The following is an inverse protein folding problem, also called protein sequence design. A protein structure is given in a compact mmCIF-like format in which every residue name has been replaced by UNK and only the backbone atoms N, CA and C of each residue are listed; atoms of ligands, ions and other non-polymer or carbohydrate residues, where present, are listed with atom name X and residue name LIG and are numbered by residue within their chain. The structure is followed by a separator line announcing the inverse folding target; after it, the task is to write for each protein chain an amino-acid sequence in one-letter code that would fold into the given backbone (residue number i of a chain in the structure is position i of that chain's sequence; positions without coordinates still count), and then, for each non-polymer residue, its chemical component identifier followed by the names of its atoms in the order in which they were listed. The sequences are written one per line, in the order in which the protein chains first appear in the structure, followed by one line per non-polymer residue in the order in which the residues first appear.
data_IF_417922580169
#
_entry.id   IF_417922580169
#
_cell.length_a   1.000
_cell.length_b   1.000
_cell.length_c   1.000
_cell.angle_alpha   90.00
_cell.angle_beta   90.00
_cell.angle_gamma   90.00
#
_symmetry.space_group_name_H-M   'P 1'
#
loop_
_entity.id
_entity.type
_entity.pdbx_description
1 polymer ?
#
# COMPACT_ATOMS: atom_id res chain seq x y z
N UNK A 1 35.28 35.68 37.20
CA UNK A 1 34.37 35.86 36.46
C UNK A 1 32.68 35.35 36.78
N UNK A 2 32.04 35.92 37.60
CA UNK A 2 30.50 35.64 38.32
C UNK A 2 29.69 35.08 37.40
N UNK A 3 29.37 33.52 37.42
CA UNK A 3 28.66 33.28 36.49
C UNK A 3 27.00 33.71 36.58
N UNK A 4 27.11 34.99 37.16
CA UNK A 4 25.60 35.66 37.53
C UNK A 4 24.25 36.36 36.45
N UNK A 5 25.34 36.46 35.61
CA UNK A 5 24.56 37.35 33.87
C UNK A 5 24.64 35.74 32.60
N UNK A 6 24.41 34.88 33.26
CA UNK A 6 24.02 33.78 31.66
C UNK A 6 22.54 34.18 31.51
N UNK A 7 21.90 34.49 30.21
CA UNK A 7 20.21 34.04 29.62
C UNK A 7 19.67 33.02 30.49
N UNK A 8 18.64 32.91 31.17
CA UNK A 8 17.96 31.97 31.71
C UNK A 8 17.83 30.65 30.62
N UNK A 9 17.84 30.63 29.38
CA UNK A 9 17.78 29.86 28.33
C UNK A 9 19.15 28.89 28.27
N UNK A 10 19.93 30.04 28.38
CA UNK A 10 21.54 28.94 28.22
C UNK A 10 21.49 27.59 29.65
N UNK A 11 21.11 28.61 31.07
CA UNK A 11 21.12 27.65 32.47
C UNK A 11 20.21 26.45 31.85
N UNK A 12 19.01 26.81 31.59
CA UNK A 12 17.99 25.60 31.47
C UNK A 12 18.80 24.60 30.36
N UNK A 13 18.74 25.06 28.94
CA UNK A 13 19.63 24.47 28.48
C UNK A 13 20.83 23.23 28.82
N UNK A 14 22.36 23.67 29.64
CA UNK A 14 22.88 23.29 30.32
C UNK A 14 22.06 22.46 31.45
N UNK A 15 21.27 22.36 31.81
CA UNK A 15 20.78 21.60 32.95
C UNK A 15 20.56 20.47 32.43
N UNK A 16 19.64 20.99 32.12
CA UNK A 16 18.91 19.77 30.50
C UNK A 16 20.23 18.78 29.81
N UNK A 17 21.22 19.30 29.44
CA UNK A 17 22.70 18.82 29.08
C UNK A 17 23.53 17.89 30.08
N UNK A 18 23.07 18.63 31.08
CA UNK A 18 23.92 17.72 32.64
C UNK A 18 22.67 16.82 33.23
N UNK A 19 21.78 16.83 33.18
CA UNK A 19 20.35 15.90 33.20
C UNK A 19 20.62 14.27 32.33
N UNK A 20 20.50 14.98 30.88
CA UNK A 20 20.95 14.18 29.85
C UNK A 20 22.87 12.79 29.98
N UNK A 21 23.69 13.58 30.09
CA UNK A 21 24.97 13.15 30.84
C UNK A 21 24.29 12.67 31.77
N UNK A 22 24.11 12.25 32.82
CA UNK A 22 23.76 11.92 34.18
C UNK A 22 23.10 10.36 33.67
N UNK A 23 21.99 10.27 32.50
CA UNK A 23 21.47 9.36 32.11
C UNK A 23 21.75 8.51 31.53
N UNK A 24 23.13 9.42 30.79
CA UNK A 24 23.89 8.58 29.72
C UNK A 24 24.89 7.78 30.48
N UNK A 25 25.31 8.06 31.97
CA UNK A 25 26.40 7.98 32.68
C UNK A 25 28.05 8.44 32.04
N UNK A 26 27.88 9.19 31.26
CA UNK A 26 28.67 9.79 31.14
C UNK A 26 30.00 11.09 31.85
N UNK A 27 31.26 10.66 32.25
CA UNK A 27 31.56 10.89 33.76
C UNK A 27 32.28 12.44 32.55
N UNK A 28 32.75 12.71 31.62
CA UNK A 28 33.12 14.06 31.19
C UNK A 28 31.62 14.82 29.95
N UNK A 29 31.61 16.15 30.18
CA UNK A 29 30.28 16.40 29.98
C UNK A 29 31.03 17.01 28.63
N UNK A 30 31.63 16.25 27.51
CA UNK A 30 31.92 16.98 26.39
C UNK A 30 30.84 17.06 25.27
N UNK A 31 30.86 17.64 24.23
CA UNK A 31 29.32 17.03 23.37
C UNK A 31 30.09 15.73 22.46
N UNK A 32 31.63 15.51 22.07
CA UNK A 32 32.01 14.45 21.63
C UNK A 32 31.45 13.68 22.46
N UNK A 33 31.86 13.24 23.60
CA UNK A 33 31.44 12.32 24.48
C UNK A 33 29.47 12.03 24.45
N UNK A 34 29.06 12.57 24.53
CA UNK A 34 27.25 12.90 24.56
C UNK A 34 27.08 12.50 22.99
N UNK A 35 27.43 13.01 22.28
CA UNK A 35 27.11 12.18 20.77
C UNK A 35 27.33 11.25 20.68
N UNK A 36 28.70 10.62 21.11
CA UNK A 36 28.80 9.24 20.93
C UNK A 36 28.08 8.52 21.58
N UNK A 37 27.35 8.87 22.72
CA UNK A 37 26.29 7.92 23.58
C UNK A 37 25.04 7.79 23.27
N UNK A 38 24.70 8.91 22.86
CA UNK A 38 23.51 9.14 21.83
C UNK A 38 23.80 8.33 20.77
N UNK A 39 24.37 7.88 20.07
CA UNK A 39 25.00 7.65 18.55
C UNK A 39 24.83 5.74 19.11
N UNK A 40 25.88 5.18 20.29
CA UNK A 40 25.68 4.28 21.06
C UNK A 40 24.08 3.64 21.20
N UNK A 41 23.33 4.64 21.66
CA UNK A 41 22.03 3.93 22.24
C UNK A 41 21.00 3.64 21.25
N UNK A 42 21.24 4.49 20.06
CA UNK A 42 20.71 4.34 19.00
C UNK A 42 20.79 3.64 17.72
N UNK A 43 22.18 3.00 17.91
CA UNK A 43 22.87 1.67 17.72
C UNK A 43 22.30 0.64 18.25
N UNK A 44 22.52 0.61 19.55
CA UNK A 44 21.55 -0.92 20.69
C UNK A 44 20.27 -0.65 20.23
N UNK A 45 19.55 0.21 20.33
CA UNK A 45 17.78 0.53 20.22
C UNK A 45 17.81 -0.40 18.65
N UNK A 46 18.32 -0.01 17.59
CA UNK A 46 18.25 -0.35 16.12
C UNK A 46 18.51 -2.28 16.20
N UNK A 47 19.70 -2.50 16.71
CA UNK A 47 19.64 -3.72 16.99
C UNK A 47 18.71 -4.67 17.74
N UNK A 48 18.78 -3.98 18.80
CA UNK A 48 17.40 -4.72 20.08
C UNK A 48 16.24 -4.52 18.90
N UNK A 49 15.82 -3.90 18.35
CA UNK A 49 14.37 -3.82 17.15
C UNK A 49 14.52 -4.96 16.32
N UNK A 50 15.62 -4.86 15.53
CA UNK A 50 16.19 -6.14 14.59
C UNK A 50 16.12 -7.14 15.20
N UNK A 51 17.04 -7.72 16.20
CA UNK A 51 16.58 -8.40 17.01
C UNK A 51 15.26 -8.97 17.63
N UNK A 52 14.25 -8.33 18.22
CA UNK A 52 13.36 -8.80 18.49
C UNK A 52 12.20 -8.79 17.12
N UNK A 53 12.43 -8.04 15.90
CA UNK A 53 11.74 -8.69 15.01
C UNK A 53 11.57 -9.95 14.01
N UNK A 54 13.42 -10.29 14.19
CA UNK A 54 13.96 -11.85 14.37
C UNK A 54 13.16 -12.64 15.17
N UNK A 55 12.98 -12.70 16.28
CA UNK A 55 12.70 -13.26 17.53
C UNK A 55 10.86 -13.59 17.13
N UNK A 56 10.42 -12.70 16.35
CA UNK A 56 8.97 -12.56 16.66
C UNK A 56 8.56 -13.11 15.17
N UNK A 57 9.43 -13.27 14.10
CA UNK A 57 9.13 -13.89 13.26
C UNK A 57 9.48 -15.77 13.65
N UNK A 58 10.54 -16.16 14.16
CA UNK A 58 10.70 -17.40 14.49
C UNK A 58 9.60 -17.49 15.27
N UNK A 59 9.14 -17.29 16.13
CA UNK A 59 7.68 -17.31 16.94
C UNK A 59 6.63 -17.69 16.44
N UNK A 60 6.32 -17.15 15.34
CA UNK A 60 4.95 -17.04 14.21
C UNK A 60 5.41 -17.86 13.29
N UNK A 61 6.77 -18.66 12.82
CA UNK A 61 6.80 -20.14 12.43
C UNK A 61 7.16 -20.98 13.16
N UNK A 62 7.31 -21.13 14.50
CA UNK A 62 7.44 -22.30 15.78
C UNK A 62 5.93 -22.80 15.76
N UNK A 63 5.17 -21.24 16.17
CA UNK A 63 3.53 -21.65 16.00
C UNK A 63 2.98 -21.86 15.03
N UNK A 64 3.04 -21.61 13.94
CA UNK A 64 2.42 -22.36 12.63
C UNK A 64 2.96 -23.41 12.74
N UNK A 65 3.86 -23.93 12.58
CA UNK A 65 4.37 -25.82 12.75
C UNK A 65 4.42 -26.05 13.55
N UNK A 66 3.89 -26.13 15.17
CA UNK A 66 2.87 -26.30 15.99
C UNK A 66 1.70 -26.51 15.55
N UNK A 67 0.99 -25.88 15.19
CA UNK A 67 -0.20 -25.78 14.40
C UNK A 67 -0.26 -27.15 13.70
N UNK A 68 0.30 -27.43 12.88
CA UNK A 68 0.82 -28.36 11.66
C UNK A 68 0.95 -29.62 11.97
N UNK A 69 1.96 -29.52 13.26
CA UNK A 69 1.77 -31.12 14.07
C UNK A 69 1.02 -31.84 14.97
N UNK A 70 -0.03 -29.97 15.10
CA UNK A 70 -1.09 -30.83 16.30
C UNK A 70 -2.12 -31.34 15.49
N UNK A 71 -2.44 -30.60 14.16
CA UNK A 71 -3.67 -31.24 12.74
C UNK A 71 -3.49 -33.16 12.27
N UNK A 72 -1.66 -32.64 12.61
CA UNK A 72 -1.20 -34.02 11.78
C UNK A 72 -1.40 -35.13 12.90
N UNK A 73 -1.16 -34.41 14.35
CA UNK A 73 -1.47 -35.58 15.18
C UNK A 73 -2.89 -36.21 15.41
N UNK A 74 -3.89 -35.32 15.68
CA UNK A 74 -5.09 -35.36 15.52
C UNK A 74 -5.62 -36.30 14.27
N UNK A 75 -4.90 -35.96 13.59
CA UNK A 75 -5.07 -37.17 11.96
C UNK A 75 -4.73 -38.53 12.05
N UNK A 76 -3.69 -38.32 12.83
CA UNK A 76 -3.06 -39.53 12.66
C UNK A 76 -4.11 -40.02 14.26
N UNK A 77 -4.52 -39.69 15.27
CA UNK A 77 -5.28 -40.19 16.00
C UNK A 77 -6.77 -40.56 15.36
N UNK A 78 -7.12 -40.09 14.71
CA UNK A 78 -8.29 -40.52 14.07
C UNK A 78 -8.33 -41.58 13.43
N UNK A 79 -6.91 -41.70 12.42
CA UNK A 79 -6.69 -42.48 11.49
C UNK A 79 -7.12 -44.31 12.34
N UNK A 80 -5.80 -44.02 13.53
CA UNK A 80 -5.70 -45.18 14.20
C UNK A 80 -7.39 -45.68 14.57
N UNK A 81 -7.97 -44.64 15.59
CA UNK A 81 -9.69 -44.91 16.22
C UNK A 81 -10.38 -45.52 14.92
N UNK A 82 -10.25 -45.05 13.69
CA UNK A 82 -10.59 -45.88 12.44
C UNK A 82 -10.24 -47.10 11.77
N UNK A 83 -9.13 -47.22 12.47
CA UNK A 83 -8.26 -48.41 11.77
C UNK A 83 -8.93 -49.61 13.36
N UNK A 84 -8.60 -49.29 14.36
CA UNK A 84 -8.89 -50.26 15.48
C UNK A 84 -10.41 -50.24 15.88
N UNK A 85 -11.38 -49.67 15.14
CA UNK A 85 -12.97 -49.96 15.25
C UNK A 85 -13.00 -50.70 13.82
N UNK A 86 -12.53 -50.67 12.58
CA UNK A 86 -12.63 -51.42 11.57
C UNK A 86 -11.87 -52.70 11.49
N UNK A 87 -10.85 -53.05 12.48
CA UNK A 87 -10.68 -54.38 13.60
C UNK A 87 -11.70 -55.04 13.98
N UNK A 88 -11.93 -54.51 14.99
CA UNK A 88 -12.54 -54.66 15.94
C UNK A 88 -14.25 -55.08 15.28
N UNK A 89 -14.85 -54.28 14.30
CA UNK A 89 -16.17 -54.54 13.47
C UNK A 89 -15.60 -55.86 12.28
N UNK A 90 -15.54 -57.13 12.65
CA UNK A 90 -15.37 -58.29 11.69
C UNK A 90 -15.96 -58.01 10.27
N UNK A 91 -15.02 -56.95 9.52
CA UNK A 91 -15.40 -56.28 8.21
C UNK A 91 -15.05 -57.33 7.19
N UNK A 92 -15.82 -57.64 6.53
CA UNK A 92 -15.19 -59.07 5.65
C UNK A 92 -14.22 -58.14 4.80
N UNK A 93 -12.79 -58.86 4.22
CA UNK A 93 -11.93 -58.93 3.10
C UNK A 93 -12.44 -57.87 2.06
N UNK A 94 -13.61 -58.41 1.56
CA UNK A 94 -14.81 -57.76 0.45
C UNK A 94 -15.15 -56.39 0.91
N UNK A 95 -14.70 -56.02 1.88
CA UNK A 95 -15.88 -55.00 2.45
C UNK A 95 -14.66 -53.27 2.01
N UNK A 96 -13.46 -53.98 3.09
CA UNK A 96 -12.07 -53.22 2.85
C UNK A 96 -11.67 -53.00 1.34
N UNK A 97 -11.78 -53.95 0.68
CA UNK A 97 -11.18 -54.44 -1.32
C UNK A 97 -11.70 -53.31 -1.68
N UNK A 98 -13.71 -53.17 -1.86
CA UNK A 98 -14.24 -52.00 -1.96
C UNK A 98 -13.80 -50.62 -1.65
N UNK A 99 -13.50 -50.22 -0.57
CA UNK A 99 -13.30 -48.89 0.35
C UNK A 99 -12.13 -48.79 -0.37
N UNK A 100 -10.98 -49.85 -0.39
CA UNK A 100 -9.71 -49.12 -1.34
C UNK A 100 -9.93 -49.04 -2.62
N UNK A 101 -10.64 -49.27 -3.04
CA UNK A 101 -11.11 -48.89 -4.73
C UNK A 101 -11.59 -47.41 -4.71
N UNK A 102 -12.29 -47.45 -4.29
CA UNK A 102 -12.94 -46.23 -3.84
C UNK A 102 -12.16 -44.91 -3.30
N UNK A 103 -11.61 -45.02 -2.57
CA UNK A 103 -10.30 -44.31 -1.71
C UNK A 103 -9.38 -44.06 -3.63
N UNK A 104 -8.64 -44.99 -4.26
CA UNK A 104 -8.05 -44.99 -5.12
C UNK A 104 -8.82 -43.93 -6.34
N UNK A 105 -10.29 -44.45 -6.56
CA UNK A 105 -11.41 -43.35 -7.94
C UNK A 105 -10.86 -41.82 -7.13
N UNK A 106 -11.17 -42.36 -6.21
CA UNK A 106 -11.29 -40.37 -5.43
C UNK A 106 -9.93 -39.34 -5.46
N UNK A 107 -8.55 -40.42 -5.05
CA UNK A 107 -7.89 -40.11 -5.28
C UNK A 107 -7.18 -39.67 -6.83
N UNK A 108 -7.61 -40.45 -7.62
CA UNK A 108 -7.47 -40.13 -8.86
C UNK A 108 -8.18 -38.82 -9.42
N UNK A 109 -9.15 -38.66 -9.32
CA UNK A 109 -10.22 -37.76 -9.00
C UNK A 109 -9.78 -36.30 -8.38
N UNK A 110 -9.14 -36.32 -7.45
CA UNK A 110 -8.74 -35.48 -6.96
C UNK A 110 -7.17 -34.61 -7.45
N UNK A 111 -6.59 -35.98 -8.31
CA UNK A 111 -5.45 -35.55 -8.82
C UNK A 111 -6.03 -35.26 -10.48
N UNK A 112 -6.90 -35.81 -10.70
CA UNK A 112 -7.39 -34.29 -12.35
C UNK A 112 -7.78 -33.29 -11.63
N UNK A 113 -8.68 -33.06 -10.81
CA UNK A 113 -8.86 -31.56 -10.48
C UNK A 113 -7.56 -30.73 -9.98
N UNK A 114 -6.16 -31.40 -9.72
CA UNK A 114 -5.42 -30.46 -9.52
C UNK A 114 -4.36 -30.37 -10.66
N UNK A 115 -4.35 -31.17 -11.88
CA UNK A 115 -4.04 -30.87 -12.98
C UNK A 115 -4.25 -30.26 -14.03
N UNK A 116 -5.78 -29.96 -13.26
CA UNK A 116 -6.75 -28.69 -14.05
C UNK A 116 -6.30 -27.40 -13.18
N UNK A 117 -6.24 -27.12 -12.05
CA UNK A 117 -5.89 -25.85 -11.57
C UNK A 117 -4.37 -25.69 -11.93
N UNK A 118 -3.76 -26.76 -12.04
CA UNK A 118 -1.97 -26.15 -12.20
C UNK A 118 -2.09 -26.03 -13.77
N UNK A 119 -2.60 -26.36 -14.72
CA UNK A 119 -2.74 -26.36 -15.90
C UNK A 119 -3.28 -24.49 -16.14
N UNK A 120 -4.53 -24.32 -15.32
CA UNK A 120 -4.68 -22.75 -15.26
C UNK A 120 -4.27 -21.56 -14.94
N UNK A 121 -3.31 -22.29 -13.88
CA UNK A 121 -2.36 -21.64 -13.33
C UNK A 121 -1.14 -21.10 -14.43
N UNK A 122 -0.32 -22.55 -15.22
CA UNK A 122 0.35 -22.38 -16.00
C UNK A 122 0.17 -21.34 -17.21
N UNK A 123 -1.32 -20.77 -17.38
CA UNK A 123 -1.33 -20.04 -18.60
C UNK A 123 -1.81 -18.45 -17.76
N UNK A 124 -1.64 -18.21 -16.64
CA UNK A 124 -1.80 -17.13 -15.58
C UNK A 124 -0.04 -16.86 -16.55
N UNK A 125 0.08 -15.50 -17.02
CA UNK A 125 1.00 -14.76 -16.91
C UNK A 125 1.89 -14.33 -15.35
N UNK A 126 2.96 -15.20 -15.05
CA UNK A 126 3.61 -15.06 -14.02
C UNK A 126 3.88 -13.10 -13.98
N UNK A 127 3.51 -12.94 -12.67
CA UNK A 127 3.79 -11.00 -12.87
C UNK A 127 4.82 -11.38 -11.87
N UNK A 128 6.09 -11.49 -12.40
CA UNK A 128 7.45 -11.05 -11.57
C UNK A 128 6.96 -10.19 -11.05
N UNK A 129 7.98 -10.05 -9.90
CA UNK A 129 8.17 -9.11 -8.91
C UNK A 129 8.80 -8.14 -9.68
N UNK A 130 9.57 -8.10 -10.51
CA UNK A 130 9.95 -6.94 -11.32
C UNK A 130 9.04 -6.43 -11.99
N UNK A 131 7.90 -7.15 -12.71
CA UNK A 131 6.90 -6.39 -13.61
C UNK A 131 5.90 -5.88 -12.49
N UNK A 132 6.13 -6.44 -11.35
CA UNK A 132 5.21 -5.24 -10.56
C UNK A 132 6.00 -4.42 -10.13
N UNK A 133 6.79 -4.25 -9.88
CA UNK A 133 7.85 -2.83 -9.48
C UNK A 133 7.65 -2.08 -10.72
N UNK A 134 8.17 -2.24 -11.49
CA UNK A 134 7.73 -0.92 -13.26
C UNK A 134 6.08 -0.75 -12.93
N UNK A 135 5.64 -2.00 -12.64
CA UNK A 135 4.29 -0.66 -12.53
C UNK A 135 4.01 -0.29 -11.39
N UNK A 136 4.63 -0.59 -10.42
CA UNK A 136 4.06 0.42 -9.38
C UNK A 136 5.12 2.00 -9.72
N UNK A 137 6.31 1.88 -9.93
CA UNK A 137 6.80 3.21 -10.59
C UNK A 137 6.32 3.91 -11.47
N UNK A 138 5.49 3.19 -12.61
CA UNK A 138 5.08 3.73 -13.45
C UNK A 138 3.41 4.55 -12.78
N UNK A 139 2.92 4.27 -12.08
CA UNK A 139 1.74 4.63 -11.40
C UNK A 139 2.20 5.68 -10.26
N UNK A 140 3.24 5.10 -9.66
CA UNK A 140 3.70 6.35 -8.74
C UNK A 140 3.81 8.07 -10.01
N UNK A 141 4.42 7.64 -10.75
CA UNK A 141 4.98 8.81 -11.82
C UNK A 141 3.48 9.72 -12.35
N UNK A 142 3.02 8.56 -12.68
CA UNK A 142 1.17 9.35 -13.35
C UNK A 142 0.67 9.69 -12.15
N UNK A 143 0.16 9.23 -10.55
CA UNK A 143 -0.30 10.02 -9.40
C UNK A 143 0.51 11.53 -8.98
N UNK A 144 1.80 11.89 -9.28
CA UNK A 144 2.59 13.04 -9.47
C UNK A 144 2.58 13.83 -10.48
N UNK A 145 2.41 13.67 -11.43
CA UNK A 145 1.42 14.32 -12.41
C UNK A 145 -0.10 14.58 -12.88
N UNK A 146 -0.70 13.97 -12.01
CA UNK A 146 -2.19 14.09 -11.80
C UNK A 146 -2.28 14.87 -10.15
N UNK A 147 -1.22 14.80 -9.33
CA UNK A 147 -1.37 16.07 -8.35
C UNK A 147 -1.12 17.15 -8.81
N UNK A 148 0.22 17.08 -9.73
CA UNK A 148 0.50 18.50 -9.89
C UNK A 148 -0.30 19.17 -10.93
N UNK A 149 -1.16 18.23 -11.87
CA UNK A 149 -2.47 18.86 -12.46
C UNK A 149 -3.64 18.99 -11.62
N UNK A 150 -3.88 18.71 -10.80
CA UNK A 150 -4.50 19.23 -9.47
C UNK A 150 -4.14 20.02 -8.65
N UNK A 151 -2.74 20.46 -8.30
CA UNK A 151 -2.16 21.67 -7.65
C UNK A 151 -2.23 23.02 -8.51
N UNK A 152 -2.06 22.60 -10.03
CA UNK A 152 -2.19 23.60 -11.15
C UNK A 152 -3.67 24.03 -10.73
N UNK A 153 -4.98 23.27 -11.38
CA UNK A 153 -6.25 23.36 -11.35
C UNK A 153 -6.72 23.85 -9.70
N UNK A 154 -5.96 23.68 -8.62
CA UNK A 154 -6.46 24.32 -7.57
C UNK A 154 -6.13 25.77 -7.75
N UNK A 155 -4.92 26.26 -7.97
CA UNK A 155 -4.54 27.60 -8.03
C UNK A 155 -5.46 28.57 -8.87
N UNK A 156 -6.01 27.61 -9.99
CA UNK A 156 -6.89 28.29 -10.95
C UNK A 156 -8.49 28.43 -10.57
N UNK A 157 -8.53 27.34 -9.31
CA UNK A 157 -9.68 27.80 -8.76
C UNK A 157 -10.64 28.58 -7.90
N UNK A 158 -9.39 29.69 -7.56
CA UNK A 158 -10.24 31.07 -7.12
C UNK A 158 -9.47 32.17 -8.44
N UNK A 159 -8.87 31.93 -9.22
CA UNK A 159 -8.92 32.62 -10.63
C UNK A 159 -10.03 32.99 -11.26
N UNK A 160 -10.93 34.35 -11.46
CA UNK A 160 -11.61 34.55 -11.85
C UNK A 160 -11.41 34.06 -13.64
N UNK A 161 -12.57 33.27 -13.99
CA UNK A 161 -12.16 33.07 -15.83
C UNK A 161 -11.51 33.97 -16.56
N UNK A 162 -10.85 33.87 -17.63
CA UNK A 162 -9.42 35.09 -17.52
C UNK A 162 -10.49 36.32 -18.13
N UNK A 163 -10.75 37.29 -17.91
CA UNK A 163 -12.10 37.97 -18.08
C UNK A 163 -11.54 38.83 -19.05
N UNK A 164 -10.48 38.92 -19.65
CA UNK A 164 -10.12 39.34 -20.69
C UNK A 164 -10.32 38.47 -22.06
N UNK A 165 -10.40 36.96 -21.99
CA UNK A 165 -10.82 36.39 -22.98
C UNK A 165 -12.23 36.44 -23.11
N UNK A 166 -13.17 36.35 -21.89
CA UNK A 166 -14.02 36.40 -21.79
C UNK A 166 -14.97 37.53 -22.41
N UNK A 167 -14.71 38.93 -22.09
CA UNK A 167 -14.76 40.12 -22.58
C UNK A 167 -14.10 39.83 -24.24
N UNK A 168 -13.20 39.10 -24.42
CA UNK A 168 -12.77 39.50 -26.15
C UNK A 168 -13.56 38.34 -26.73
N UNK A 169 -14.58 37.29 -26.54
CA UNK A 169 -15.10 36.84 -26.89
C UNK A 169 -16.42 37.51 -26.93
N UNK A 170 -16.83 38.43 -25.77
CA UNK A 170 -18.24 39.06 -26.15
C UNK A 170 -17.74 39.98 -26.87
N UNK A 171 -17.20 40.50 -26.86
CA UNK A 171 -16.65 41.79 -27.84
C UNK A 171 -16.68 41.05 -29.56
N UNK A 172 -16.36 40.03 -29.67
CA UNK A 172 -16.74 39.06 -30.90
C UNK A 172 -18.20 39.05 -31.49
N UNK A 173 -19.03 38.35 -30.63
CA UNK A 173 -20.51 37.94 -30.64
C UNK A 173 -21.32 39.36 -30.61
N UNK A 174 -20.93 40.19 -30.00
CA UNK A 174 -21.73 41.57 -30.21
C UNK A 174 -21.55 42.10 -31.70
N UNK A 175 -19.73 42.28 -32.25
CA UNK A 175 -19.76 42.43 -33.09
C UNK A 175 -20.30 41.39 -34.61
N UNK A 176 -20.54 39.89 -34.31
CA UNK A 176 -21.02 39.13 -35.54
C UNK A 176 -22.63 39.45 -35.18
N UNK A 177 -23.50 39.82 -34.02
CA UNK A 177 -24.68 40.10 -34.02
C UNK A 177 -24.97 41.71 -34.67
N UNK A 178 -24.06 42.47 -34.83
CA UNK A 178 -24.02 43.55 -35.30
C UNK A 178 -24.42 43.59 -36.77
N UNK A 179 -23.53 42.49 -37.48
CA UNK A 179 -23.36 42.61 -39.15
C UNK A 179 -24.57 41.98 -39.44
N UNK A 180 -25.06 40.94 -38.51
CA UNK A 180 -26.77 40.21 -39.01
C UNK A 180 -27.06 40.81 -38.78
N UNK A 181 -27.58 42.47 -37.74
CA UNK A 181 -28.88 42.61 -38.05
C UNK A 181 -28.55 44.59 -38.77
N UNK A 182 -27.36 44.08 -38.95
CA UNK A 182 -27.16 45.02 -40.95
C UNK A 182 -27.51 44.43 -41.99
N UNK A 183 -27.17 43.08 -42.10
CA UNK A 183 -27.82 42.56 -42.92
C UNK A 183 -29.15 42.27 -43.25
N UNK A 184 -30.00 42.23 -42.07
CA UNK A 184 -31.50 41.97 -41.89
C UNK A 184 -32.18 43.15 -42.42
N UNK A 185 -31.08 43.89 -42.01
CA UNK A 185 -31.86 45.26 -42.48
C UNK A 185 -32.17 45.95 -43.95
N UNK A 186 -30.91 45.57 -44.41
CA UNK A 186 -30.53 45.81 -45.99
C UNK A 186 -31.84 44.52 -46.34
N UNK A 187 -31.96 43.67 -46.14
CA UNK A 187 -32.37 42.52 -46.86
C UNK A 187 -33.85 43.17 -46.55
N UNK A 188 -34.05 43.61 -45.66
CA UNK A 188 -35.65 44.08 -45.37
C UNK A 188 -35.88 45.25 -46.20
N UNK A 189 -35.04 46.65 -46.32
CA UNK A 189 -34.99 47.74 -47.36
C UNK A 189 -35.20 47.14 -48.41
N UNK A 190 -34.31 45.90 -48.77
CA UNK A 190 -34.11 45.55 -50.52
C UNK A 190 -35.89 45.16 -50.90
N UNK A 191 -36.35 44.40 -49.62
CA UNK A 191 -38.09 43.56 -50.01
C UNK A 191 -39.20 44.71 -50.33
N UNK A 192 -38.90 45.77 -49.53
CA UNK A 192 -39.57 46.97 -48.87
C UNK A 192 -39.69 47.63 -50.38
N UNK A 193 -37.88 47.93 -50.77
CA UNK A 193 -38.18 48.51 -52.17
C UNK A 193 -38.64 47.82 -53.34
N UNK A 194 -38.85 46.05 -53.06
CA UNK A 194 -39.42 45.80 -54.42
C UNK A 194 -41.00 45.62 -54.46
N UNK A 195 -41.79 46.16 -53.41
CA UNK A 195 -43.24 46.30 -53.10
C UNK A 195 -43.47 46.99 -53.52
N UNK A 196 -43.10 48.35 -53.92
CA UNK A 196 -43.34 49.55 -54.03
C UNK A 196 -43.08 49.89 -55.67
#
# INVERSE_FOLDING_TARGET
MDLHDLPDDITQRTETLSRVAELLGVKEISFSSISSAIDRISDEELLLQLSNNRLNFIERELSSNLALASHELQLILKWKEKLDAAISSSESTASLERKREAMIRKAKDLHKELEQTTADIKDQPSITVTRLMKQKERNAKREEGIRSKRAKLRTFQGLPPNLDLARHELYQSQQEQMDLIQLRERLLGSMADSIS
#
